data_IF_944931437766
#
_entry.id   IF_944931437766
#
_cell.length_a   1.000
_cell.length_b   1.000
_cell.length_c   1.000
_cell.angle_alpha   90.00
_cell.angle_beta   90.00
_cell.angle_gamma   90.00
#
_symmetry.space_group_name_H-M   'P 1'
#
loop_
_entity.id
_entity.type
_entity.pdbx_description
1 polymer ?
#
# COMPACT_ATOMS: atom_id res chain seq x y z
N UNK A 1 10.18 -6.53 2.23
CA UNK A 1 9.68 -5.64 0.70
C UNK A 1 10.07 -3.97 1.54
N UNK A 2 10.44 -3.49 0.22
CA UNK A 2 10.19 -1.85 0.83
C UNK A 2 9.49 -1.07 0.07
N UNK A 3 9.38 -0.34 0.37
CA UNK A 3 8.18 1.01 -0.13
C UNK A 3 8.98 1.92 0.06
N UNK A 4 8.29 2.61 -1.62
CA UNK A 4 9.13 3.77 -1.90
C UNK A 4 8.27 4.75 -2.60
N UNK A 5 7.35 5.45 -1.87
CA UNK A 5 6.19 6.56 -2.13
C UNK A 5 6.35 7.47 -2.05
N UNK A 6 6.00 8.58 -3.04
CA UNK A 6 5.60 10.16 -2.29
C UNK A 6 4.37 10.27 -2.09
N UNK A 7 4.18 11.38 -0.78
CA UNK A 7 2.46 11.82 -0.61
C UNK A 7 2.14 12.67 -2.05
N UNK A 8 3.01 12.87 -2.54
CA UNK A 8 2.39 13.89 -3.91
C UNK A 8 2.16 12.88 -5.35
N UNK A 9 2.70 11.67 -5.09
CA UNK A 9 1.64 10.56 -5.79
C UNK A 9 0.70 9.42 -4.89
N UNK A 10 -0.54 10.14 -6.28
CA UNK A 10 -1.83 9.89 -6.28
C UNK A 10 -1.89 8.56 -6.31
N UNK A 11 -0.69 7.95 -7.43
CA UNK A 11 -1.11 6.61 -6.98
C UNK A 11 0.20 5.73 -6.77
N UNK A 12 0.55 4.59 -6.44
CA UNK A 12 1.45 3.77 -6.89
C UNK A 12 1.27 1.98 -6.73
N UNK A 13 2.24 1.33 -7.32
CA UNK A 13 2.03 -0.01 -7.23
C UNK A 13 3.57 -0.60 -6.93
N UNK A 14 3.56 -1.76 -6.28
CA UNK A 14 4.71 -2.42 -5.94
C UNK A 14 4.29 -3.85 -6.02
N UNK A 15 4.98 -4.77 -6.59
CA UNK A 15 4.71 -6.11 -6.81
C UNK A 15 6.24 -7.10 -5.96
N UNK A 16 5.36 -8.15 -5.10
CA UNK A 16 5.84 -9.26 -4.45
C UNK A 16 6.30 -10.24 -4.41
N UNK A 17 7.57 -10.83 -5.37
CA UNK A 17 7.60 -11.94 -6.04
C UNK A 17 7.68 -13.50 -5.29
N UNK A 18 7.88 -13.49 -4.20
CA UNK A 18 7.88 -14.32 -2.83
C UNK A 18 6.60 -14.32 -2.81
N UNK A 19 5.49 -13.65 -2.92
CA UNK A 19 4.32 -13.75 -2.72
C UNK A 19 2.90 -13.76 -3.95
N UNK A 20 3.38 -13.48 -5.13
CA UNK A 20 2.89 -13.17 -6.30
C UNK A 20 1.86 -12.28 -5.88
N UNK A 21 2.08 -11.47 -5.53
CA UNK A 21 1.50 -10.25 -4.71
C UNK A 21 1.17 -8.66 -5.27
N UNK A 22 0.30 -8.27 -5.98
CA UNK A 22 0.84 -6.38 -6.03
C UNK A 22 0.04 -6.26 -5.12
N UNK A 23 0.55 -4.88 -4.80
CA UNK A 23 -0.08 -3.96 -4.06
C UNK A 23 -0.32 -2.80 -4.85
N UNK A 24 -1.19 -2.04 -4.62
CA UNK A 24 -1.48 -0.75 -5.04
C UNK A 24 -1.86 -0.03 -4.28
N UNK A 25 -1.19 1.00 -4.12
CA UNK A 25 -1.97 2.42 -3.32
C UNK A 25 -2.45 3.62 -4.09
N UNK A 26 -3.18 4.09 -3.08
CA UNK A 26 -4.67 5.17 -4.61
C UNK A 26 -4.50 6.32 -3.41
N UNK A 27 -4.48 7.39 -3.88
CA UNK A 27 -4.96 8.63 -2.96
C UNK A 27 -5.82 9.54 -4.24
N UNK A 28 -6.87 9.90 -3.16
CA UNK A 28 -7.71 10.96 -3.81
C UNK A 28 -7.22 12.36 -4.00
N UNK A 29 -7.00 12.60 -2.40
CA UNK A 29 -6.82 13.74 -1.75
C UNK A 29 -5.09 14.27 -1.41
N UNK A 30 -4.27 13.07 -1.67
CA UNK A 30 -2.88 12.93 -1.09
C UNK A 30 -2.91 13.60 0.38
N UNK A 31 -3.83 12.83 1.14
CA UNK A 31 -3.86 13.08 2.38
C UNK A 31 -3.92 11.48 3.16
N UNK A 32 -5.15 11.01 2.50
CA UNK A 32 -5.62 9.71 2.70
C UNK A 32 -5.39 8.61 1.59
N UNK A 33 -5.04 7.25 2.18
CA UNK A 33 -4.47 6.31 1.18
C UNK A 33 -4.89 5.19 1.47
N UNK A 34 -5.33 4.76 0.19
CA UNK A 34 -6.42 3.10 0.48
C UNK A 34 -5.20 2.17 -0.25
N UNK A 35 -4.75 1.16 0.15
CA UNK A 35 -4.07 0.19 -0.38
C UNK A 35 -5.14 -1.17 -0.08
N UNK A 36 -4.70 -1.72 -1.84
CA UNK A 36 -4.98 -2.70 -2.24
C UNK A 36 -4.14 -4.02 -2.25
N UNK A 37 -4.34 -5.26 -2.33
CA UNK A 37 -3.39 -6.61 -2.23
C UNK A 37 -4.08 -7.73 -3.00
N UNK A 38 -3.53 -7.92 -4.16
CA UNK A 38 -4.07 -9.05 -4.92
C UNK A 38 -3.14 -9.74 -6.31
N UNK A 39 -3.96 -9.75 -7.39
CA UNK A 39 -3.45 -9.74 -8.56
C UNK A 39 -3.87 -8.05 -9.16
N UNK A 40 -3.54 -8.20 -10.53
CA UNK A 40 -4.35 -7.51 -11.30
C UNK A 40 -5.39 -6.58 -11.39
N UNK A 41 -6.13 -8.40 -11.54
CA UNK A 41 -7.64 -8.60 -11.72
C UNK A 41 -8.29 -9.11 -10.55
N UNK A 42 -8.13 -9.34 -9.29
CA UNK A 42 -8.30 -9.31 -8.42
C UNK A 42 -7.72 -8.83 -6.81
N UNK A 43 -7.59 -7.60 -6.87
CA UNK A 43 -7.09 -7.28 -5.28
C UNK A 43 -8.67 -6.47 -4.66
N UNK A 44 -8.08 -6.70 -3.62
CA UNK A 44 -9.03 -6.34 -2.37
C UNK A 44 -8.88 -4.97 -1.67
N UNK A 45 -9.42 -4.20 -1.15
CA UNK A 45 -8.77 -3.19 -0.15
C UNK A 45 -9.12 -4.32 1.09
N UNK A 46 -7.39 -3.19 1.89
CA UNK A 46 -7.03 -3.76 2.89
C UNK A 46 -7.17 -3.37 3.66
N UNK A 47 -6.97 -2.03 4.34
CA UNK A 47 -7.43 -1.06 4.57
C UNK A 47 -7.12 0.21 4.00
N UNK A 48 -7.38 1.43 4.85
CA UNK A 48 -6.61 3.08 4.50
C UNK A 48 -6.55 3.49 5.89
N UNK A 49 -5.56 4.86 5.76
CA UNK A 49 -5.25 5.63 6.81
C UNK A 49 -4.96 6.41 6.09
N UNK A 50 -4.19 8.20 7.11
CA UNK A 50 -3.91 9.18 6.44
C UNK A 50 -2.60 8.97 6.75
N UNK A 51 -1.97 9.79 5.73
CA UNK A 51 -0.75 10.15 6.36
C UNK A 51 0.45 11.58 6.16
N UNK A 52 1.11 12.02 6.79
CA UNK A 52 1.34 13.58 7.45
C UNK A 52 3.12 13.82 6.39
N UNK A 53 3.53 12.74 5.71
CA UNK A 53 4.76 12.74 5.32
C UNK A 53 5.27 11.21 4.75
N UNK A 54 6.07 11.57 3.70
CA UNK A 54 6.61 10.07 3.43
C UNK A 54 6.58 9.00 3.92
N UNK A 55 7.63 9.45 5.07
CA UNK A 55 8.18 8.60 6.19
C UNK A 55 7.38 7.20 6.83
N UNK A 56 6.27 8.41 7.16
CA UNK A 56 4.98 8.04 7.46
C UNK A 56 4.05 7.29 6.88
N UNK A 57 3.74 7.41 5.72
CA UNK A 57 3.05 6.80 4.30
C UNK A 57 4.00 5.87 3.81
N UNK A 58 5.39 5.60 4.00
CA UNK A 58 6.08 4.04 3.52
C UNK A 58 5.93 3.12 5.17
N UNK A 59 5.73 3.53 6.17
CA UNK A 59 5.59 2.82 7.03
C UNK A 59 4.08 2.22 7.14
N UNK A 60 3.29 3.45 7.43
CA UNK A 60 1.74 2.60 6.88
C UNK A 60 1.37 1.81 5.88
N UNK A 61 2.27 2.08 4.69
CA UNK A 61 2.16 0.99 3.91
C UNK A 61 2.77 -0.49 4.25
N UNK A 62 3.67 -0.51 4.60
CA UNK A 62 4.39 -1.55 5.08
C UNK A 62 3.61 -2.46 6.48
N UNK A 63 2.65 -1.17 7.15
CA UNK A 63 2.16 -2.14 8.26
C UNK A 63 0.75 -2.44 8.10
N UNK A 64 -0.03 -2.26 7.09
CA UNK A 64 -1.02 -2.88 6.41
C UNK A 64 -0.56 -3.98 5.63
N UNK A 65 0.44 -4.21 4.59
CA UNK A 65 1.15 -5.14 3.93
C UNK A 65 1.49 -6.05 5.21
N UNK A 66 2.25 -5.74 6.08
CA UNK A 66 2.48 -7.11 6.94
C UNK A 66 1.20 -7.35 7.88
N UNK A 67 0.33 -7.27 8.50
CA UNK A 67 -0.84 -7.62 8.73
C UNK A 67 -1.76 -8.23 7.91
N UNK A 68 -1.73 -7.80 6.61
CA UNK A 68 -2.34 -8.76 5.70
C UNK A 68 -1.74 -9.97 5.28
N UNK A 69 -0.41 -9.71 5.18
CA UNK A 69 0.64 -11.06 4.72
C UNK A 69 0.86 -12.40 5.95
N UNK A 70 0.83 -11.17 7.00
CA UNK A 70 1.80 -12.10 7.99
C UNK A 70 0.65 -12.32 9.19
N UNK A 71 -0.79 -12.35 8.92
CA UNK A 71 -1.54 -12.63 10.08
C UNK A 71 -1.99 -14.45 10.16
N UNK A 72 -1.34 -14.75 10.57
CA UNK A 72 -1.86 -15.93 11.35
C UNK A 72 -3.12 -15.52 12.21
#
# INVERSE_FOLDING_TARGET
>A
MKFDMSREDNFASFFDAEKEKHIFVESFDNETFEVLIGTVEDSASVGSFVASNDEELNSKIMELYNKHIGGR
#
